data_IF_449286778013
#
_entry.id   IF_449286778013
#
_cell.length_a   1.000
_cell.length_b   1.000
_cell.length_c   1.000
_cell.angle_alpha   90.00
_cell.angle_beta   90.00
_cell.angle_gamma   90.00
#
_symmetry.space_group_name_H-M   'P 1'
#
loop_
_entity.id
_entity.type
_entity.pdbx_description
1 polymer ?
#
# COMPACT_ATOMS: atom_id res chain seq x y z
N UNK A 1 -19.64 -6.98 21.07
CA UNK A 1 -18.39 -5.99 20.95
C UNK A 1 -18.98 -4.75 20.30
N UNK A 2 -19.64 -3.84 20.75
CA UNK A 2 -20.16 -2.57 19.68
C UNK A 2 -18.97 -2.05 19.33
N UNK A 3 -17.70 -1.77 18.57
CA UNK A 3 -16.46 -0.55 17.94
C UNK A 3 -16.55 0.54 17.90
N UNK A 4 -16.30 1.72 18.13
CA UNK A 4 -16.47 3.03 17.87
C UNK A 4 -16.63 3.13 16.52
N UNK A 5 -16.92 4.52 16.07
CA UNK A 5 -16.81 4.66 14.71
C UNK A 5 -15.36 5.38 13.95
N UNK A 6 -14.57 5.27 14.71
CA UNK A 6 -13.05 4.52 14.47
C UNK A 6 -12.30 3.28 13.81
N UNK A 7 -12.85 2.23 14.51
CA UNK A 7 -12.99 1.36 14.04
C UNK A 7 -13.88 0.40 13.96
N UNK A 8 -13.41 -0.29 12.83
CA UNK A 8 -14.42 -1.46 12.55
C UNK A 8 -14.09 -2.70 11.99
N UNK A 9 -14.31 -3.76 12.05
CA UNK A 9 -14.19 -5.24 11.22
C UNK A 9 -14.79 -5.99 10.67
N UNK A 10 -14.73 -6.17 9.49
CA UNK A 10 -15.33 -6.92 8.65
C UNK A 10 -15.28 -8.40 8.45
N UNK A 11 -15.71 -9.08 9.29
CA UNK A 11 -15.67 -10.60 9.25
C UNK A 11 -15.57 -11.21 7.58
N UNK A 12 -14.73 -11.91 7.01
CA UNK A 12 -14.63 -12.58 5.46
C UNK A 12 -13.56 -13.20 5.13
N UNK A 13 -13.79 -14.57 4.88
CA UNK A 13 -13.01 -15.70 4.75
C UNK A 13 -12.39 -15.92 3.07
N UNK A 14 -13.08 -15.72 2.59
CA UNK A 14 -13.10 -15.02 1.06
C UNK A 14 -12.11 -14.12 0.14
N UNK A 15 -11.55 -14.71 -0.51
CA UNK A 15 -10.69 -13.81 -1.02
C UNK A 15 -10.91 -12.65 -1.61
N UNK A 16 -12.19 -13.17 -2.71
CA UNK A 16 -12.78 -12.39 -3.45
C UNK A 16 -13.80 -11.71 -2.88
N UNK A 17 -14.41 -12.02 -2.28
CA UNK A 17 -15.64 -10.97 -1.08
C UNK A 17 -14.76 -10.38 -0.19
N UNK A 18 -13.78 -10.17 0.27
CA UNK A 18 -12.85 -9.33 0.50
C UNK A 18 -12.73 -8.27 0.09
N UNK A 19 -11.79 -8.98 -1.30
CA UNK A 19 -11.54 -7.71 -2.09
C UNK A 19 -12.74 -7.08 -2.53
N UNK A 20 -14.38 -7.32 -2.50
CA UNK A 20 -14.92 -6.65 -3.07
C UNK A 20 -15.39 -5.53 -1.60
N UNK A 21 -15.21 -5.90 -0.51
CA UNK A 21 -15.80 -5.05 0.58
C UNK A 21 -14.45 -4.53 0.67
N UNK A 22 -13.16 -4.03 0.42
CA UNK A 22 -12.28 -3.44 0.29
C UNK A 22 -12.37 -2.58 -0.53
N UNK A 23 -12.63 -2.69 -2.39
CA UNK A 23 -13.20 -1.89 -3.07
C UNK A 23 -14.09 -1.13 -2.29
N UNK A 24 -15.55 -1.57 -1.83
CA UNK A 24 -16.38 -0.70 -1.44
C UNK A 24 -15.85 0.35 -0.50
N UNK A 25 -15.14 -0.19 0.61
CA UNK A 25 -14.77 0.68 1.61
C UNK A 25 -13.62 1.60 1.37
N UNK A 26 -12.72 1.11 0.10
CA UNK A 26 -12.03 2.18 -0.43
C UNK A 26 -12.49 3.42 -1.33
N UNK A 27 -13.66 3.00 -1.78
CA UNK A 27 -14.39 3.94 -2.72
C UNK A 27 -15.14 4.92 -1.69
N UNK A 28 -15.89 4.54 -0.26
CA UNK A 28 -16.21 5.54 0.37
C UNK A 28 -15.26 6.34 1.25
N UNK A 29 -13.93 5.75 1.46
CA UNK A 29 -13.37 6.86 2.03
C UNK A 29 -12.49 7.81 1.37
N UNK A 30 -12.42 7.05 0.23
CA UNK A 30 -11.85 8.24 -0.97
C UNK A 30 -13.09 9.12 -0.77
N UNK A 31 -13.72 9.00 -1.24
CA UNK A 31 -14.57 9.86 -1.54
C UNK A 31 -14.88 11.39 -0.34
N UNK A 32 -14.39 10.96 0.98
CA UNK A 32 -14.53 11.44 2.21
C UNK A 32 -13.10 12.55 2.58
N UNK A 33 -12.27 11.43 1.69
CA UNK A 33 -11.12 12.09 2.22
C UNK A 33 -9.80 12.49 1.59
N UNK A 34 -10.39 12.21 0.07
CA UNK A 34 -9.05 11.87 -1.58
C UNK A 34 -8.36 10.95 -1.04
N UNK A 35 -7.64 10.97 -2.09
CA UNK A 35 -7.24 9.31 -2.61
C UNK A 35 -5.71 9.19 -1.52
N UNK A 36 -5.07 10.78 -1.17
CA UNK A 36 -4.04 10.86 -0.09
C UNK A 36 -4.13 10.65 0.88
N UNK A 37 -5.96 10.54 1.39
CA UNK A 37 -6.27 10.36 2.91
C UNK A 37 -6.71 8.86 3.34
N UNK A 38 -6.33 7.80 2.44
CA UNK A 38 -6.85 6.65 2.44
C UNK A 38 -5.59 5.64 2.34
N UNK A 39 -5.24 5.33 2.42
CA UNK A 39 -4.51 3.50 2.84
C UNK A 39 -5.27 2.01 2.49
N UNK A 40 -5.10 1.45 1.73
CA UNK A 40 -4.78 -0.24 1.34
C UNK A 40 -4.04 -0.80 2.27
N UNK A 41 -3.63 -1.12 3.20
CA UNK A 41 -2.40 -2.08 3.62
C UNK A 41 -2.90 -3.85 3.69
N UNK A 42 -1.97 -4.68 3.13
CA UNK A 42 -1.98 -5.92 2.98
C UNK A 42 -0.78 -6.47 3.38
N UNK A 43 -0.76 -7.59 4.07
CA UNK A 43 0.64 -8.27 4.15
C UNK A 43 1.44 -8.78 2.74
N UNK A 44 0.65 -8.94 1.85
CA UNK A 44 1.28 -10.01 1.12
C UNK A 44 0.97 -8.92 -0.29
N UNK A 45 2.20 -9.10 -1.09
CA UNK A 45 3.16 -8.11 -2.17
C UNK A 45 2.46 -9.06 -3.65
N UNK A 46 2.31 -10.06 -3.67
CA UNK A 46 1.64 -11.31 -4.73
C UNK A 46 0.69 -12.47 -3.99
N UNK A 47 0.36 -13.08 -5.07
CA UNK A 47 -0.23 -14.52 -4.90
C UNK A 47 -1.73 -14.56 -4.67
N UNK A 48 -2.34 -13.30 -3.75
CA UNK A 48 -4.11 -13.47 -3.36
C UNK A 48 -4.32 -12.50 -4.04
N UNK A 49 -5.85 -12.24 -4.21
CA UNK A 49 -6.66 -11.03 -4.88
C UNK A 49 -6.76 -9.99 -3.95
N UNK A 50 -6.09 -10.25 -2.85
CA UNK A 50 -6.16 -8.87 -2.12
C UNK A 50 -4.53 -8.54 -1.77
N UNK A 51 -3.64 -9.01 -2.49
CA UNK A 51 -2.41 -8.64 -2.45
C UNK A 51 -1.89 -7.37 -2.98
N UNK A 52 -0.78 -6.43 -2.99
CA UNK A 52 -0.76 -5.65 -2.93
C UNK A 52 -0.80 -5.27 -4.81
N UNK A 53 -0.40 -6.03 -5.51
CA UNK A 53 -0.67 -5.73 -7.32
C UNK A 53 -2.00 -5.83 -7.77
N UNK A 54 -2.36 -7.57 -6.75
CA UNK A 54 -4.28 -7.09 -7.55
C UNK A 54 -4.92 -6.25 -7.34
N UNK A 55 -4.76 -5.68 -5.75
CA UNK A 55 -5.74 -4.65 -5.47
C UNK A 55 -5.08 -3.11 -6.28
N UNK A 56 -3.76 -2.96 -6.88
CA UNK A 56 -3.41 -1.60 -7.20
C UNK A 56 -4.17 -1.88 -8.24
N UNK A 57 -4.18 -2.86 -9.18
CA UNK A 57 -5.01 -2.80 -10.51
C UNK A 57 -6.34 -2.66 -10.31
N UNK A 58 -7.03 -2.68 -9.34
CA UNK A 58 -8.81 -3.17 -9.10
C UNK A 58 -9.18 -1.57 -8.20
N UNK A 59 -8.19 -1.14 -6.92
CA UNK A 59 -8.01 0.12 -7.12
C UNK A 59 -8.02 1.39 -8.06
N UNK A 60 -6.88 0.95 -8.89
CA UNK A 60 -6.85 2.10 -10.05
C UNK A 60 -8.14 1.98 -10.76
N UNK A 61 -8.40 1.00 -11.08
CA UNK A 61 -10.11 0.95 -12.19
C UNK A 61 -11.07 1.84 -11.17
N UNK A 62 -11.32 1.91 -9.81
CA UNK A 62 -12.05 2.67 -9.49
C UNK A 62 -12.09 4.02 -9.15
N UNK A 63 -10.81 4.45 -9.00
CA UNK A 63 -10.76 6.18 -8.91
C UNK A 63 -10.09 6.65 -9.76
N UNK A 64 -9.41 6.09 -10.47
CA UNK A 64 -8.53 6.83 -12.06
C UNK A 64 -8.83 5.82 -13.64
N UNK A 65 -9.91 5.51 -13.48
CA UNK A 65 -10.75 4.48 -14.84
C UNK A 65 -9.88 4.96 -16.02
N UNK A 66 -10.03 4.21 -17.15
CA UNK A 66 -9.49 4.89 -18.44
C UNK A 66 -10.76 5.05 -19.18
N UNK A 67 -10.25 6.51 -19.86
CA UNK A 67 -11.20 7.28 -20.23
C UNK A 67 -11.33 7.66 -21.92
N UNK A 68 -11.95 7.46 -23.06
CA UNK A 68 -11.61 7.85 -24.13
C UNK A 68 -10.43 9.35 -24.37
N UNK A 69 -9.37 9.12 -24.93
CA UNK A 69 -8.49 9.88 -25.27
C UNK A 69 -7.56 10.38 -23.81
N UNK A 70 -7.61 9.46 -22.77
CA UNK A 70 -6.74 9.29 -21.61
C UNK A 70 -5.71 8.58 -21.86
N UNK A 71 -4.54 9.66 -21.82
CA UNK A 71 -3.10 8.64 -21.73
C UNK A 71 -2.74 7.27 -21.43
N UNK A 72 -2.33 6.49 -21.54
CA UNK A 72 -2.07 5.39 -20.82
C UNK A 72 -0.43 4.68 -21.56
N UNK A 73 0.68 4.19 -20.44
CA UNK A 73 1.84 3.39 -20.80
C UNK A 73 1.74 2.50 -20.11
N UNK A 74 2.43 1.18 -20.62
CA UNK A 74 2.18 -0.12 -20.53
C UNK A 74 3.39 -0.42 -20.03
N UNK A 75 3.77 -1.32 -19.19
CA UNK A 75 4.81 -1.61 -18.59
C UNK A 75 4.65 -3.27 -18.16
N UNK A 76 4.67 -4.27 -18.67
CA UNK A 76 4.52 -5.20 -18.45
C UNK A 76 3.18 -5.89 -17.92
N UNK A 77 2.57 -5.71 -17.43
CA UNK A 77 1.17 -6.27 -16.61
C UNK A 77 0.61 -4.60 -16.17
N UNK A 78 1.57 -3.85 -16.03
CA UNK A 78 1.02 -2.65 -15.30
C UNK A 78 0.18 -1.37 -16.97
N UNK A 79 -0.71 -1.15 -16.15
CA UNK A 79 -0.81 0.56 -16.93
C UNK A 79 -0.73 1.40 -15.91
N UNK A 80 -0.53 1.87 -17.14
CA UNK A 80 0.06 3.83 -16.12
C UNK A 80 -0.96 4.72 -16.69
N UNK A 81 -1.44 5.52 -15.79
CA UNK A 81 -2.51 6.40 -16.67
C UNK A 81 -2.43 8.09 -15.90
N UNK A 82 -2.59 8.65 -17.11
CA UNK A 82 -2.63 10.29 -16.27
C UNK A 82 -3.33 10.51 -14.84
N UNK A 83 -2.63 10.43 -14.14
CA UNK A 83 -3.21 11.17 -12.58
C UNK A 83 -3.20 9.92 -11.78
N UNK A 84 -2.01 9.11 -11.95
CA UNK A 84 -1.88 7.65 -11.18
C UNK A 84 -1.37 8.13 -10.39
N UNK A 85 -1.72 7.51 -9.15
CA UNK A 85 -0.92 7.21 -7.72
C UNK A 85 0.00 6.65 -7.90
N UNK A 86 1.67 6.85 -7.91
CA UNK A 86 2.26 5.83 -8.24
C UNK A 86 3.62 6.40 -6.77
N UNK A 87 4.62 4.76 -6.83
CA UNK A 87 5.25 4.76 -5.71
C UNK A 87 6.58 4.69 -6.56
N UNK A 88 7.64 5.05 -5.95
CA UNK A 88 9.07 4.64 -6.62
C UNK A 88 9.44 3.41 -5.76
N UNK A 89 9.85 2.78 -6.28
CA UNK A 89 9.90 1.21 -5.73
C UNK A 89 12.01 0.70 -5.85
N UNK A 90 12.42 1.62 -6.39
CA UNK A 90 14.08 1.31 -6.31
C UNK A 90 14.36 3.04 -5.98
N UNK A 91 15.52 3.44 -5.17
CA UNK A 91 16.60 4.86 -5.30
C UNK A 91 16.68 4.91 -6.64
N UNK A 92 16.01 6.25 -6.92
CA UNK A 92 16.69 6.53 -8.50
C UNK A 92 17.12 8.57 -8.10
N UNK A 93 18.34 8.81 -8.64
CA UNK A 93 18.13 10.39 -8.50
C UNK A 93 17.78 10.74 -7.36
N UNK A 94 16.77 11.78 -7.54
CA UNK A 94 16.16 12.43 -6.11
C UNK A 94 15.12 12.04 -5.50
N UNK A 95 14.78 10.91 -5.89
CA UNK A 95 13.35 10.22 -5.38
C UNK A 95 13.84 8.66 -4.95
N UNK A 96 13.49 8.38 -3.68
CA UNK A 96 13.77 7.27 -2.60
C UNK A 96 12.31 6.19 -2.79
N UNK A 97 13.38 4.62 -2.48
CA UNK A 97 11.93 3.37 -2.94
C UNK A 97 11.11 3.99 -1.56
N UNK A 98 9.93 4.17 -1.81
CA UNK A 98 8.34 4.74 -1.13
C UNK A 98 7.70 5.98 -1.55
N UNK A 99 9.35 6.57 -2.12
CA UNK A 99 8.35 7.98 -2.40
C UNK A 99 7.23 7.78 -3.14
N UNK A 100 5.95 8.79 -3.07
CA UNK A 100 4.64 8.42 -3.71
C UNK A 100 4.48 10.11 -4.83
N UNK A 101 4.12 9.88 -5.46
CA UNK A 101 3.91 11.01 -6.56
C UNK A 101 2.57 10.71 -7.49
N UNK A 102 1.80 11.43 -8.31
CA UNK A 102 0.99 11.52 -9.54
C UNK A 102 1.86 11.65 -10.99
N UNK A 103 1.64 10.86 -11.82
CA UNK A 103 1.71 10.93 -13.29
C UNK A 103 1.22 12.37 -13.64
N UNK A 104 1.50 12.76 -14.08
CA UNK A 104 1.32 14.66 -14.75
C UNK A 104 1.50 14.97 -16.35
N UNK A 105 2.01 13.80 -16.61
CA UNK A 105 2.08 13.91 -18.34
C UNK A 105 2.70 12.10 -18.55
N UNK A 106 1.78 12.28 -19.74
CA UNK A 106 2.53 10.09 -20.55
C UNK A 106 2.00 11.04 -21.88
N UNK A 107 3.79 10.86 -23.14
CA UNK A 107 3.80 11.28 -24.13
C UNK A 107 3.96 9.83 -24.72
N UNK A 108 3.87 9.98 -25.95
CA UNK A 108 4.72 8.83 -26.74
C UNK A 108 3.99 7.98 -27.13
N UNK A 109 3.96 6.35 -27.69
CA UNK A 109 2.62 5.73 -28.11
C UNK A 109 2.74 4.49 -26.26
N UNK A 110 1.78 3.63 -26.50
CA UNK A 110 1.74 2.74 -25.36
C UNK A 110 2.99 1.85 -25.07
N UNK A 111 4.07 2.25 -25.95
CA UNK A 111 4.88 1.06 -26.18
C UNK A 111 6.24 1.59 -25.85
N UNK A 112 6.47 3.07 -26.30
CA UNK A 112 7.34 3.90 -26.05
C UNK A 112 7.10 5.06 -25.51
N UNK A 113 6.50 5.19 -24.18
CA UNK A 113 5.99 6.17 -23.50
C UNK A 113 7.21 6.86 -22.59
N UNK A 114 7.24 8.18 -22.52
CA UNK A 114 7.88 8.79 -21.38
C UNK A 114 6.65 9.35 -20.78
N UNK A 115 6.81 8.76 -19.30
CA UNK A 115 6.02 9.46 -18.38
C UNK A 115 6.99 10.59 -17.02
N UNK A 116 5.99 11.51 -16.82
CA UNK A 116 6.42 12.38 -15.94
C UNK A 116 5.58 12.17 -14.79
N UNK A 117 6.45 12.08 -13.46
CA UNK A 117 5.58 12.08 -12.56
C UNK A 117 6.30 13.21 -11.59
N UNK A 118 5.38 13.91 -11.06
CA UNK A 118 5.50 14.71 -9.88
C UNK A 118 5.42 13.98 -8.04
N UNK A 119 6.60 14.15 -7.76
CA UNK A 119 6.37 13.92 -5.90
C UNK A 119 6.44 14.70 -5.44
N UNK A 120 6.06 16.16 -5.99
CA UNK A 120 6.36 16.88 -5.14
C UNK A 120 7.55 17.83 -4.29
N UNK A 121 7.38 18.46 -3.53
CA UNK A 121 8.38 19.63 -3.15
C UNK A 121 9.35 20.13 -4.74
N UNK A 122 9.30 20.12 -5.63
CA UNK A 122 10.02 20.74 -6.96
C UNK A 122 10.34 19.06 -7.29
N UNK A 123 10.24 17.85 -6.79
CA UNK A 123 10.69 16.50 -7.14
C UNK A 123 10.21 15.97 -8.46
N UNK A 124 10.33 16.37 -9.79
CA UNK A 124 9.34 16.04 -11.14
C UNK A 124 10.58 15.17 -11.85
N UNK A 125 9.95 13.83 -12.19
CA UNK A 125 11.45 12.76 -13.16
C UNK A 125 10.36 12.33 -14.28
N UNK A 126 10.94 12.04 -15.01
CA UNK A 126 10.86 11.56 -16.21
C UNK A 126 11.30 10.31 -16.65
N UNK A 127 10.20 9.11 -16.82
CA UNK A 127 10.72 7.65 -17.13
C UNK A 127 10.32 6.97 -18.49
N UNK A 128 11.68 6.83 -18.92
CA UNK A 128 11.44 6.25 -20.14
C UNK A 128 11.51 4.33 -20.54
N UNK A 129 10.69 3.79 -21.40
CA UNK A 129 10.59 2.31 -21.47
C UNK A 129 10.42 1.35 -20.24
N UNK A 130 11.86 1.19 -20.24
CA UNK A 130 13.17 0.64 -19.37
C UNK A 130 12.70 1.26 -17.67
N UNK A 131 12.95 2.60 -17.49
CA UNK A 131 12.76 3.11 -16.18
C UNK A 131 11.40 2.66 -15.63
N UNK A 132 10.08 2.72 -16.39
CA UNK A 132 9.03 2.56 -15.71
C UNK A 132 9.25 1.06 -14.80
N UNK A 133 10.15 0.19 -14.42
CA UNK A 133 10.35 -1.00 -13.88
C UNK A 133 10.65 -0.21 -12.77
N UNK A 134 10.76 1.09 -12.34
CA UNK A 134 11.30 1.05 -10.95
C UNK A 134 9.88 2.44 -10.42
N UNK A 135 8.91 2.58 -10.85
CA UNK A 135 7.46 2.51 -10.64
C UNK A 135 6.63 1.91 -10.05
N UNK A 136 5.91 1.20 -9.40
CA UNK A 136 4.26 0.63 -9.13
C UNK A 136 3.38 1.36 -8.62
N UNK A 137 2.00 1.05 -8.97
CA UNK A 137 0.93 2.05 -8.75
C UNK A 137 0.66 2.14 -6.70
N UNK A 138 0.45 3.19 -6.59
CA UNK A 138 0.62 3.74 -5.39
C UNK A 138 -0.61 3.80 -4.63
N UNK A 139 -1.76 3.11 -5.05
CA UNK A 139 -2.75 2.77 -4.47
C UNK A 139 -3.26 1.79 -2.99
N UNK A 140 -2.43 0.94 -3.31
CA UNK A 140 -2.31 -0.44 -2.28
C UNK A 140 -0.30 -0.33 -1.99
N UNK A 141 -0.45 -0.90 -0.50
CA UNK A 141 1.01 -0.81 -0.34
C UNK A 141 1.22 -1.89 0.81
N UNK A 142 2.28 -2.76 0.72
CA UNK A 142 2.49 -3.32 2.27
C UNK A 142 2.55 -2.56 3.68
N UNK A 143 2.41 -2.77 4.43
CA UNK A 143 2.43 -2.13 5.90
C UNK A 143 3.65 -1.53 6.16
N UNK A 144 5.00 -2.22 5.52
CA UNK A 144 6.25 -2.06 6.05
C UNK A 144 6.66 -0.83 5.09
N UNK A 145 6.50 -0.78 4.00
CA UNK A 145 5.96 0.24 2.94
C UNK A 145 5.66 1.87 3.40
N UNK A 146 4.19 1.68 4.31
CA UNK A 146 3.66 2.81 5.15
C UNK A 146 4.14 2.94 6.47
N UNK A 147 5.17 3.21 6.50
CA UNK A 147 6.58 3.71 7.52
C UNK A 147 6.64 4.65 7.57
N UNK A 148 6.22 5.20 8.45
CA UNK A 148 6.54 7.05 8.38
C UNK A 148 5.28 7.67 7.81
N UNK A 149 4.40 7.10 7.08
CA UNK A 149 3.23 7.67 6.40
C UNK A 149 2.24 7.58 7.26
N UNK A 150 1.59 8.71 6.97
CA UNK A 150 -0.01 8.79 8.23
C UNK A 150 -1.38 9.14 6.85
N UNK A 151 -2.36 8.26 7.45
CA UNK A 151 -3.47 8.49 6.93
C UNK A 151 -4.80 9.09 7.78
N UNK A 152 -6.04 9.61 7.17
CA UNK A 152 -7.06 9.75 7.84
C UNK A 152 -8.12 8.32 8.07
N UNK A 153 -7.74 8.09 6.85
CA UNK A 153 -8.36 6.23 6.92
C UNK A 153 -7.20 5.48 6.15
N UNK A 154 -7.31 4.36 7.22
CA UNK A 154 -6.86 2.57 6.73
C UNK A 154 -7.59 1.88 6.80
N UNK A 155 -7.45 1.05 5.54
CA UNK A 155 -8.11 -0.18 5.39
C UNK A 155 -6.83 -1.31 4.95
N UNK A 156 -7.46 -2.03 6.24
CA UNK A 156 -6.12 -3.52 6.57
C UNK A 156 -6.55 -4.71 6.05
N UNK A 157 -6.40 -5.25 5.26
CA UNK A 157 -6.65 -7.26 5.08
C UNK A 157 -5.56 -7.90 5.76
N UNK A 158 -6.17 -8.71 6.28
CA UNK A 158 -5.80 -10.08 7.63
C UNK A 158 -6.48 -11.00 7.33
N UNK A 159 -6.07 -12.22 6.36
CA UNK A 159 -6.07 -13.59 6.11
C UNK A 159 -4.98 -14.67 6.79
N UNK A 160 -6.22 -15.75 7.14
CA UNK A 160 -4.92 -17.13 7.64
C UNK A 160 -4.12 -17.30 6.87
N UNK A 161 -4.61 -16.96 5.42
CA UNK A 161 -3.37 -17.60 4.04
C UNK A 161 -2.01 -16.81 5.06
N UNK A 162 -2.26 -15.38 5.36
CA UNK A 162 -1.07 -14.32 5.67
C UNK A 162 0.07 -15.10 6.45
N UNK A 163 -0.31 -16.27 7.04
CA UNK A 163 0.11 -16.94 8.40
C UNK A 163 1.87 -16.53 8.94
N UNK A 164 2.16 -16.43 7.56
CA UNK A 164 3.99 -16.26 8.21
C UNK A 164 3.87 -14.59 8.53
N UNK A 165 3.18 -13.61 8.22
CA UNK A 165 3.10 -12.12 8.27
C UNK A 165 1.82 -12.06 9.63
N UNK A 166 1.36 -13.11 10.08
CA UNK A 166 0.89 -12.40 11.12
C UNK A 166 1.40 -12.29 12.42
N UNK A 167 2.08 -11.21 12.52
CA UNK A 167 2.64 -10.52 13.65
C UNK A 167 2.04 -9.45 14.52
N UNK A 168 2.19 -9.27 15.57
CA UNK A 168 1.85 -7.96 16.52
C UNK A 168 2.23 -6.98 15.76
N UNK A 169 3.85 -6.67 15.10
CA UNK A 169 4.19 -5.40 14.93
C UNK A 169 3.62 -5.23 13.72
N UNK A 170 3.18 -6.27 12.94
CA UNK A 170 2.39 -5.73 11.44
C UNK A 170 1.19 -4.98 11.78
N UNK A 171 0.11 -5.40 12.76
CA UNK A 171 -1.12 -4.83 13.03
C UNK A 171 -0.70 -3.49 13.68
N UNK A 172 0.34 -3.36 14.40
CA UNK A 172 0.79 -2.35 15.60
C UNK A 172 1.08 -0.45 14.71
N UNK A 173 1.95 -1.82 13.34
CA UNK A 173 2.07 -0.41 12.42
C UNK A 173 0.68 0.35 11.35
N UNK A 174 0.00 -0.75 11.45
CA UNK A 174 -0.74 -0.50 10.60
C UNK A 174 -2.16 0.26 11.03
N UNK A 175 -2.34 -0.01 12.81
CA UNK A 175 -3.00 0.63 13.31
C UNK A 175 -2.43 2.34 13.55
N UNK A 176 -0.77 1.93 14.19
CA UNK A 176 -0.52 3.42 13.91
C UNK A 176 -0.30 4.36 12.58
N UNK A 177 -0.46 4.48 11.36
CA UNK A 177 -0.87 4.64 9.99
C UNK A 177 -2.32 5.46 10.29
N UNK A 178 -3.40 4.90 10.94
CA UNK A 178 -4.55 5.77 10.81
C UNK A 178 -4.72 6.54 12.13
N UNK A 179 -5.17 7.99 11.15
CA UNK A 179 -4.98 9.42 12.10
C UNK A 179 -6.36 9.34 12.70
N UNK A 180 -7.54 8.91 11.95
CA UNK A 180 -9.34 9.45 12.03
C UNK A 180 -10.06 7.69 12.13
N UNK A 181 -9.78 6.64 11.49
CA UNK A 181 -9.84 5.61 10.59
C UNK A 181 -9.37 4.04 11.05
N UNK A 182 -9.62 2.97 11.52
CA UNK A 182 -8.56 1.93 11.01
C UNK A 182 -10.02 0.63 10.56
N UNK A 183 -10.45 0.10 9.45
CA UNK A 183 -11.03 -0.96 8.66
C UNK A 183 -10.53 -2.02 8.53
N UNK A 184 -10.65 -3.19 9.14
CA UNK A 184 -9.89 -4.25 8.77
C UNK A 184 -10.76 -5.12 8.53
N UNK A 185 -10.53 -5.81 7.18
CA UNK A 185 -11.34 -6.73 6.46
C UNK A 185 -10.45 -8.13 6.36
N UNK A 186 -11.64 -9.23 6.62
CA UNK A 186 -10.59 -10.18 6.61
C UNK A 186 -11.20 -11.70 8.10
N UNK A 187 -10.38 -12.35 8.31
CA UNK A 187 -10.48 -13.31 9.47
C UNK A 187 -10.35 -12.86 11.02
N UNK A 188 -11.42 -13.37 11.68
CA UNK A 188 -11.11 -13.18 12.93
C UNK A 188 -10.00 -13.58 13.67
N UNK A 189 -9.96 -14.86 13.17
CA UNK A 189 -8.93 -15.39 13.92
C UNK A 189 -7.63 -15.18 13.36
N UNK A 190 -7.22 -14.70 12.14
CA UNK A 190 -5.91 -14.07 11.76
C UNK A 190 -5.60 -12.86 12.29
N UNK A 191 -6.52 -12.09 13.20
CA UNK A 191 -6.40 -10.79 13.91
C UNK A 191 -5.52 -11.81 15.51
N UNK A 192 -6.82 -12.18 15.51
CA UNK A 192 -6.34 -13.03 17.12
C UNK A 192 -4.84 -13.65 16.95
N UNK A 193 -4.64 -14.22 15.89
CA UNK A 193 -3.57 -14.97 15.91
C UNK A 193 -2.11 -13.80 15.78
N UNK A 194 -2.49 -12.69 14.74
CA UNK A 194 -1.24 -11.51 14.85
C UNK A 194 -1.12 -10.79 16.13
N UNK A 195 -2.26 -10.68 16.78
CA UNK A 195 -2.27 -10.38 18.48
C UNK A 195 -1.55 -10.59 19.05
N UNK A 196 -1.43 -12.14 19.35
CA UNK A 196 -0.96 -12.98 19.73
C UNK A 196 0.87 -13.38 19.71
N UNK A 197 0.81 -12.83 18.43
CA UNK A 197 1.98 -14.01 18.15
C UNK A 197 3.53 -12.46 17.69
N UNK A 198 4.01 -12.30 19.14
CA UNK A 198 5.11 -11.48 19.72
C UNK A 198 6.67 -12.04 19.00
N UNK A 199 6.69 -12.70 18.12
CA UNK A 199 8.13 -13.45 18.06
C UNK A 199 9.22 -12.42 17.50
N UNK A 200 8.53 -11.42 16.51
CA UNK A 200 9.32 -10.23 15.89
C UNK A 200 10.36 -9.62 17.38
N UNK A 201 9.15 -9.08 18.52
CA UNK A 201 9.81 -8.50 19.43
C UNK A 201 11.43 -9.36 20.55
N UNK A 202 11.28 -10.47 19.34
CA UNK A 202 12.57 -11.21 20.46
C UNK A 202 13.90 -11.28 19.40
N UNK A 203 14.20 -10.20 18.60
CA UNK A 203 15.20 -10.23 17.96
C UNK A 203 16.36 -9.58 19.18
N UNK A 204 16.92 -11.31 19.35
CA UNK A 204 18.28 -11.00 19.65
C UNK A 204 19.27 -9.78 19.17
N UNK A 205 19.40 -8.87 19.26
CA UNK A 205 20.25 -7.94 19.48
C UNK A 205 21.61 -8.08 20.09
N UNK A 206 22.95 -8.39 19.79
CA UNK A 206 24.24 -8.47 20.45
C UNK A 206 24.25 -6.97 21.27
N UNK A 207 23.26 -5.90 21.03
CA UNK A 207 23.84 -4.92 21.63
C UNK A 207 23.53 -4.62 23.21
N UNK A 208 23.40 -5.16 23.86
CA UNK A 208 23.17 -4.98 25.25
C UNK A 208 24.85 -5.51 25.56
N UNK A 209 25.07 -6.85 24.86
CA UNK A 209 26.63 -7.74 25.22
C UNK A 209 27.67 -6.72 24.27
N UNK A 210 27.88 -5.58 23.06
CA UNK A 210 28.22 -4.85 23.06
C UNK A 210 28.35 -3.09 23.21
N UNK A 211 27.45 -3.05 24.40
CA UNK A 211 27.41 -1.91 25.31
C UNK A 211 28.22 -2.29 26.08
N UNK A 212 28.04 -3.39 26.80
CA UNK A 212 28.91 -3.80 27.68
C UNK A 212 29.99 -3.86 27.73
N UNK A 213 30.50 -4.78 27.14
CA UNK A 213 32.18 -4.84 25.96
C UNK A 213 32.67 -3.38 25.52
N UNK A 214 31.62 -2.10 25.69
CA UNK A 214 32.06 -0.61 25.41
C UNK A 214 32.58 0.03 26.64
N UNK A 215 31.93 -0.15 27.88
CA UNK A 215 31.92 0.32 29.00
C UNK A 215 33.00 -0.40 30.44
N UNK A 216 33.41 -1.71 29.89
CA UNK A 216 34.80 -1.79 29.72
C UNK A 216 36.11 -1.78 29.70
#
# INVERSE_FOLDING_TARGET
MEYGPDFQFFDSNDLTASAEIIENLYLQEVRKHGVDGVAFLTPFRHKTETSVDAMNIRLQALVNPPAPGKPEAVFGQLRFRLGDKVMQIKNYEQVYNGDVGYITSITGDETEATVTVDFGDGRVMEYENDQLKLLDLGYASTVHKSQGAQYKSVIMNLQCAHAIMLMRAIVYTAITRARLRLLIVGERKALCRAIRNTKADQRGTRLARRIQDFIL
#
